data_IF_918278814468
#
_entry.id   IF_918278814468
#
_cell.length_a   1.000
_cell.length_b   1.000
_cell.length_c   1.000
_cell.angle_alpha   90.00
_cell.angle_beta   90.00
_cell.angle_gamma   90.00
#
_symmetry.space_group_name_H-M   'P 1'
#
loop_
_entity.id
_entity.type
_entity.pdbx_description
1 polymer ?
#
# COMPACT_ATOMS: atom_id res chain seq x y z
N UNK A 1 -23.28 38.31 -20.19
CA UNK A 1 -22.69 38.42 -20.43
C UNK A 1 -21.44 39.06 -20.46
N UNK A 2 -20.29 38.73 -20.33
CA UNK A 2 -18.73 38.85 -20.18
C UNK A 2 -17.86 37.71 -19.88
N UNK A 3 -17.53 37.07 -21.22
CA UNK A 3 -17.00 36.98 -21.63
C UNK A 3 -15.90 36.41 -20.94
N UNK A 4 -15.59 35.20 -21.33
CA UNK A 4 -14.52 33.49 -21.50
C UNK A 4 -13.32 34.22 -21.97
N UNK A 5 -12.26 35.02 -21.94
CA UNK A 5 -10.78 35.07 -22.37
C UNK A 5 -10.06 33.85 -22.21
N UNK A 6 -9.91 33.04 -22.90
CA UNK A 6 -8.91 31.88 -22.90
C UNK A 6 -7.25 32.75 -23.06
N UNK A 7 -6.19 32.37 -22.92
CA UNK A 7 -5.60 32.93 -22.82
C UNK A 7 -3.96 31.50 -22.54
N UNK A 8 -3.51 30.92 -23.52
CA UNK A 8 -2.47 30.05 -23.61
C UNK A 8 -2.10 29.29 -22.20
N UNK A 9 -2.33 28.24 -22.49
CA UNK A 9 -1.38 27.28 -22.11
C UNK A 9 -0.57 26.29 -21.05
N UNK A 10 -1.29 25.74 -20.24
CA UNK A 10 -0.84 24.48 -19.75
C UNK A 10 -2.11 23.62 -19.76
N UNK A 11 -1.87 22.38 -20.40
CA UNK A 11 -2.83 21.11 -20.18
C UNK A 11 -3.14 21.01 -18.97
N UNK A 12 -4.70 21.21 -18.28
CA UNK A 12 -4.86 20.55 -16.93
C UNK A 12 -4.69 19.35 -16.89
N UNK A 13 -4.28 18.60 -17.65
CA UNK A 13 -4.32 17.24 -17.89
C UNK A 13 -3.03 16.03 -17.25
N UNK A 14 -1.77 17.31 -16.87
CA UNK A 14 -1.13 16.51 -16.33
C UNK A 14 -0.87 15.84 -14.56
N UNK A 15 -2.06 16.35 -14.22
CA UNK A 15 -2.48 15.28 -12.88
C UNK A 15 -3.75 14.55 -13.23
N UNK A 16 -4.21 14.41 -14.20
CA UNK A 16 -5.07 12.90 -14.39
C UNK A 16 -4.33 11.75 -14.56
N UNK A 17 -4.59 10.89 -13.55
CA UNK A 17 -4.30 9.77 -13.83
C UNK A 17 -3.64 8.89 -12.86
N UNK A 18 -3.21 9.27 -11.36
CA UNK A 18 -2.68 8.25 -10.18
C UNK A 18 -4.03 8.74 -9.95
N UNK A 19 -4.45 6.96 -9.63
CA UNK A 19 -5.52 6.20 -8.57
C UNK A 19 -4.59 6.21 -7.01
N UNK A 20 -5.39 7.78 -6.40
CA UNK A 20 -4.97 7.69 -4.70
C UNK A 20 -5.93 6.27 -4.34
N UNK A 21 -6.12 5.22 -4.49
CA UNK A 21 -6.09 4.08 -3.83
C UNK A 21 -4.94 3.27 -4.58
N UNK A 22 -3.97 3.25 -4.33
CA UNK A 22 -2.68 2.29 -4.07
C UNK A 22 -3.56 0.84 -4.03
N UNK A 23 -4.35 0.27 -5.28
CA UNK A 23 -4.71 -0.86 -5.06
C UNK A 23 -3.06 -1.34 -5.29
N UNK A 24 -3.46 -2.47 -3.87
CA UNK A 24 -1.99 -3.09 -3.78
C UNK A 24 -1.38 -3.69 -4.81
N UNK A 25 -0.04 -2.99 -5.20
CA UNK A 25 0.37 -3.50 -6.75
C UNK A 25 0.62 -4.81 -6.40
N UNK A 26 -0.22 -5.70 -7.07
CA UNK A 26 0.20 -7.58 -6.39
C UNK A 26 1.29 -7.61 -7.64
N UNK A 27 2.46 -7.36 -6.94
CA UNK A 27 3.96 -7.73 -7.12
C UNK A 27 3.75 -9.63 -6.96
N UNK A 28 3.15 -10.21 -8.46
CA UNK A 28 3.37 -11.28 -8.10
C UNK A 28 4.16 -12.29 -8.10
N UNK A 29 4.39 -11.96 -6.16
CA UNK A 29 5.77 -12.65 -5.60
C UNK A 29 5.26 -14.18 -5.69
N UNK A 30 5.67 -15.55 -6.66
CA UNK A 30 5.63 -16.49 -6.22
C UNK A 30 6.58 -17.18 -5.23
N UNK A 31 5.78 -17.26 -4.29
CA UNK A 31 6.30 -17.88 -3.15
C UNK A 31 6.71 -19.28 -3.19
N UNK A 32 7.03 -20.13 -4.20
CA UNK A 32 6.65 -21.64 -4.13
C UNK A 32 7.24 -22.05 -3.10
N UNK A 33 7.84 -22.18 -2.03
CA UNK A 33 8.23 -22.65 -0.95
C UNK A 33 7.34 -22.16 0.28
N UNK A 34 6.85 -21.20 0.47
CA UNK A 34 5.63 -21.24 1.69
C UNK A 34 4.66 -21.85 1.26
N UNK A 35 4.06 -21.81 -0.03
CA UNK A 35 2.76 -22.85 -0.98
C UNK A 35 3.52 -24.17 -0.26
N UNK A 36 4.22 -24.87 -0.87
CA UNK A 36 4.90 -26.11 -0.73
C UNK A 36 4.76 -26.30 0.72
N UNK A 37 5.30 -25.63 1.89
CA UNK A 37 5.31 -26.20 2.84
C UNK A 37 4.18 -25.95 3.62
N UNK A 38 2.88 -24.88 3.46
CA UNK A 38 1.69 -25.38 3.80
C UNK A 38 1.34 -26.72 2.89
N UNK A 39 1.01 -26.88 1.51
CA UNK A 39 1.00 -28.44 1.09
C UNK A 39 1.10 -29.35 1.86
N UNK A 40 2.36 -29.64 2.55
CA UNK A 40 3.00 -30.52 2.93
C UNK A 40 2.39 -30.03 4.24
N UNK A 41 2.14 -29.46 5.05
CA UNK A 41 1.21 -29.62 6.16
C UNK A 41 0.28 -29.88 6.52
N UNK A 42 -0.47 -29.39 5.82
CA UNK A 42 -2.08 -30.17 5.14
C UNK A 42 -1.70 -31.60 4.88
N UNK A 43 -1.00 -32.41 4.49
CA UNK A 43 -0.38 -33.68 4.29
C UNK A 43 0.42 -34.22 5.38
N UNK A 44 -0.28 -33.36 6.80
CA UNK A 44 0.25 -34.07 8.43
C UNK A 44 1.84 -34.13 8.51
N UNK A 45 2.75 -33.83 7.70
CA UNK A 45 3.93 -33.88 7.61
C UNK A 45 4.54 -33.41 8.37
N UNK A 46 5.73 -33.86 9.20
CA UNK A 46 5.93 -33.38 10.33
C UNK A 46 7.39 -31.83 10.09
N UNK A 47 7.43 -31.25 10.92
CA UNK A 47 7.86 -29.97 10.71
C UNK A 47 9.58 -30.20 10.14
N UNK A 48 10.28 -31.55 11.02
CA UNK A 48 11.35 -31.70 10.12
C UNK A 48 11.65 -32.39 8.75
N UNK A 49 10.40 -33.46 8.48
CA UNK A 49 10.57 -33.56 7.23
C UNK A 49 10.31 -32.86 5.81
N UNK A 50 9.37 -31.74 6.47
CA UNK A 50 9.56 -30.63 5.73
C UNK A 50 10.62 -29.56 5.62
N UNK A 51 11.39 -29.77 7.00
CA UNK A 51 12.55 -28.84 6.54
C UNK A 51 13.16 -29.50 5.84
N UNK A 52 13.62 -31.08 5.91
CA UNK A 52 14.80 -32.23 5.02
C UNK A 52 14.08 -31.67 3.49
N UNK A 53 12.95 -31.97 3.31
CA UNK A 53 12.37 -32.09 1.88
C UNK A 53 12.62 -30.36 1.08
N UNK A 54 12.11 -29.59 1.82
CA UNK A 54 12.39 -28.20 1.27
C UNK A 54 13.34 -27.68 1.20
N UNK A 55 14.74 -28.09 1.61
CA UNK A 55 15.87 -27.72 2.35
C UNK A 55 15.61 -26.39 3.01
N UNK A 56 14.84 -26.19 3.82
CA UNK A 56 14.37 -24.52 4.10
C UNK A 56 14.75 -24.95 5.93
N UNK A 57 15.30 -23.49 7.08
CA UNK A 57 15.82 -23.95 8.17
C UNK A 57 14.24 -24.25 9.10
N UNK A 58 14.41 -25.41 9.79
CA UNK A 58 13.15 -26.05 10.77
C UNK A 58 12.90 -24.43 11.22
N UNK A 59 13.35 -23.95 11.55
CA UNK A 59 12.87 -22.22 12.35
C UNK A 59 11.77 -21.61 11.16
N UNK A 60 12.32 -21.33 10.34
CA UNK A 60 11.43 -20.49 8.97
C UNK A 60 10.27 -21.57 9.09
N UNK A 61 10.25 -23.04 8.94
CA UNK A 61 9.01 -24.00 8.84
C UNK A 61 8.03 -23.77 9.64
N UNK A 62 8.82 -23.60 10.67
CA UNK A 62 7.66 -23.69 12.27
C UNK A 62 6.93 -21.72 12.38
N UNK A 63 7.91 -20.54 11.71
CA UNK A 63 6.89 -19.57 11.25
C UNK A 63 6.02 -19.36 9.94
N UNK A 64 6.16 -20.14 9.09
CA UNK A 64 5.07 -20.37 7.99
C UNK A 64 3.94 -20.73 8.54
N UNK A 65 4.42 -22.21 9.59
CA UNK A 65 2.95 -22.54 9.86
C UNK A 65 2.63 -22.11 10.68
N UNK A 66 2.73 -21.38 11.80
CA UNK A 66 2.34 -20.64 12.72
C UNK A 66 1.24 -19.53 12.52
N UNK A 67 2.04 -18.69 10.65
CA UNK A 67 1.46 -17.42 10.22
C UNK A 67 0.44 -18.04 9.57
N UNK A 68 0.61 -19.68 9.28
CA UNK A 68 -0.83 -19.94 8.20
C UNK A 68 -1.85 -20.08 9.46
N UNK A 69 -1.77 -20.87 10.16
CA UNK A 69 -2.55 -20.94 11.49
C UNK A 69 -3.22 -19.91 11.80
N UNK A 70 -2.92 -19.10 11.84
CA UNK A 70 -3.20 -17.57 12.72
C UNK A 70 -3.93 -16.74 11.43
N UNK A 71 -3.86 -16.59 10.28
CA UNK A 71 -4.00 -15.79 9.26
C UNK A 71 -4.58 -16.55 8.26
N UNK A 72 -4.49 -18.22 7.80
CA UNK A 72 -5.15 -18.36 6.71
C UNK A 72 -4.49 -17.98 5.51
N UNK A 73 -3.02 -17.06 5.18
CA UNK A 73 -2.69 -17.10 4.18
C UNK A 73 -1.01 -17.44 4.15
N UNK A 74 -0.80 -17.67 2.93
CA UNK A 74 0.63 -18.40 2.69
C UNK A 74 1.49 -17.04 2.18
N UNK A 75 0.79 -16.07 1.93
CA UNK A 75 1.29 -14.12 1.32
C UNK A 75 2.02 -13.60 2.35
N UNK A 76 3.01 -13.70 2.13
CA UNK A 76 4.00 -12.79 3.04
C UNK A 76 3.00 -11.06 3.09
N UNK A 77 2.72 -10.59 4.63
CA UNK A 77 2.31 -9.19 4.29
C UNK A 77 2.65 -8.04 4.33
N UNK A 78 2.42 -7.25 3.91
CA UNK A 78 2.97 -6.09 3.57
C UNK A 78 3.54 -5.40 5.03
N UNK A 79 4.71 -4.82 5.17
CA UNK A 79 4.94 -4.21 6.29
C UNK A 79 4.29 -2.64 6.45
N UNK A 80 3.91 -2.84 7.51
CA UNK A 80 3.23 -1.17 7.89
C UNK A 80 4.12 -0.29 7.60
N UNK A 81 4.18 0.53 7.00
CA UNK A 81 5.12 1.84 6.95
C UNK A 81 5.16 2.90 8.01
N UNK A 82 5.59 4.05 7.88
CA UNK A 82 5.20 5.23 8.72
C UNK A 82 4.04 5.53 8.73
N UNK A 83 3.08 5.75 9.31
CA UNK A 83 1.81 6.34 10.06
C UNK A 83 1.14 7.74 9.34
N UNK A 84 0.47 7.98 8.30
CA UNK A 84 0.49 9.22 7.69
C UNK A 84 0.10 10.30 8.95
N UNK A 85 1.07 11.35 8.66
CA UNK A 85 0.66 12.42 9.36
C UNK A 85 -0.98 12.88 9.30
N UNK A 86 -1.33 13.23 7.86
CA UNK A 86 -2.25 13.97 7.74
C UNK A 86 -3.74 12.96 7.74
N UNK A 87 -4.61 13.46 7.49
CA UNK A 87 -6.04 12.69 7.26
C UNK A 87 -6.38 12.59 5.78
N UNK A 88 -6.97 11.65 4.80
CA UNK A 88 -6.91 12.28 3.69
C UNK A 88 -8.41 13.57 3.16
N UNK A 89 -9.07 13.28 4.27
CA UNK A 89 -9.61 14.56 4.35
C UNK A 89 -9.13 15.99 4.53
N UNK A 90 -7.92 16.29 5.01
CA UNK A 90 -7.67 17.10 5.03
C UNK A 90 -6.52 17.62 3.91
N UNK A 91 -6.00 16.03 3.29
CA UNK A 91 -4.93 15.91 2.25
C UNK A 91 -5.92 17.12 1.16
N UNK A 92 -6.89 16.07 1.36
CA UNK A 92 -7.94 16.74 -0.49
C UNK A 92 -8.12 18.11 0.38
N UNK A 93 -8.88 18.32 1.00
CA UNK A 93 -8.75 19.93 1.22
C UNK A 93 -8.12 21.05 1.16
N UNK A 94 -6.79 20.42 1.28
CA UNK A 94 -5.31 21.10 1.11
C UNK A 94 -5.14 21.55 -0.43
N UNK A 95 -5.31 20.65 -1.07
CA UNK A 95 -5.13 20.00 -2.51
C UNK A 95 -5.75 20.87 -3.56
N UNK A 96 -7.39 20.82 -2.86
CA UNK A 96 -8.09 21.97 -3.64
C UNK A 96 -8.32 23.28 -3.27
N UNK A 97 -7.73 24.04 -1.86
CA UNK A 97 -7.04 25.14 -1.94
C UNK A 97 -5.85 25.34 -2.57
N UNK A 98 -5.24 24.94 -3.32
CA UNK A 98 -4.09 25.04 -3.67
C UNK A 98 -4.26 24.89 -5.35
N UNK A 99 -4.83 24.40 -5.78
CA UNK A 99 -5.31 24.40 -7.10
C UNK A 99 -6.35 25.81 -7.65
N UNK A 100 -7.14 26.15 -6.54
CA UNK A 100 -7.74 27.37 -6.61
C UNK A 100 -7.39 28.50 -6.14
N UNK A 101 -6.49 29.12 -5.62
CA UNK A 101 -5.60 29.72 -4.91
C UNK A 101 -3.88 29.56 -4.85
N UNK A 102 -3.01 29.21 -6.19
CA UNK A 102 -2.00 28.49 -6.19
C UNK A 102 -0.75 29.33 -5.32
N UNK A 103 -1.23 31.20 -4.96
CA UNK A 103 -0.14 31.41 -4.63
C UNK A 103 -0.27 31.39 -2.73
N UNK A 104 -1.54 30.43 -2.67
CA UNK A 104 -1.65 30.35 -0.95
C UNK A 104 -0.15 29.84 -0.23
N UNK A 105 -0.06 29.99 1.09
CA UNK A 105 1.44 29.89 1.53
C UNK A 105 0.83 28.37 2.57
N UNK A 106 2.10 27.39 2.67
CA UNK A 106 1.74 26.92 3.93
C UNK A 106 1.66 27.25 5.07
N UNK A 107 1.75 28.55 5.81
CA UNK A 107 1.37 29.12 7.42
C UNK A 107 -0.19 29.39 6.69
N UNK A 108 -0.75 30.05 5.79
CA UNK A 108 -1.95 30.12 5.33
C UNK A 108 -2.81 28.55 5.66
N UNK A 109 -2.52 27.66 4.93
CA UNK A 109 -3.01 26.54 4.69
C UNK A 109 -3.39 26.01 6.34
N UNK A 110 -2.49 26.14 7.09
CA UNK A 110 -1.81 25.67 8.56
C UNK A 110 -3.50 26.31 9.23
N UNK A 111 -3.13 27.66 9.28
CA UNK A 111 -4.17 28.32 10.26
C UNK A 111 -5.67 28.10 9.86
N UNK A 112 -6.50 27.82 8.22
CA UNK A 112 -7.17 27.22 7.98
C UNK A 112 -7.87 25.82 8.43
N UNK A 113 -6.80 24.98 9.00
CA UNK A 113 -6.96 23.62 9.27
C UNK A 113 -7.39 23.82 11.08
N UNK A 114 -6.85 24.60 11.81
CA UNK A 114 -6.75 24.92 12.86
C UNK A 114 -7.63 25.66 13.45
N UNK A 115 -8.62 26.63 12.53
CA UNK A 115 -9.80 27.00 12.78
C UNK A 115 -11.02 26.17 12.23
#
# INVERSE_FOLDING_TARGET
LTSFESVEGVPVDVFQGLPTNSVPLKIKRNQPRQKKTVDHHKSDSSLGAISKRLKVPRSSVQTIVSKYKCHGTTQPSYRSGRRRVLSPRIECTLVRKVQINPRTTAKDLVKMLEE
#
